data_IF_093485874407
#
_entry.id   IF_093485874407
#
_cell.length_a   1.000
_cell.length_b   1.000
_cell.length_c   1.000
_cell.angle_alpha   90.00
_cell.angle_beta   90.00
_cell.angle_gamma   90.00
#
_symmetry.space_group_name_H-M   'P 1'
#
loop_
_entity.id
_entity.type
_entity.pdbx_description
1 polymer ?
#
# COMPACT_ATOMS: atom_id res chain seq x y z
N UNK A 1 10.78 -16.06 -11.74
CA UNK A 1 9.72 -15.06 -11.70
C UNK A 1 10.18 -14.19 -13.03
N UNK A 2 11.51 -13.30 -13.08
CA UNK A 2 12.00 -12.77 -13.67
C UNK A 2 12.22 -13.33 -15.17
N UNK A 3 12.42 -14.44 -15.27
CA UNK A 3 12.53 -14.79 -16.58
C UNK A 3 11.62 -16.12 -16.88
N UNK A 4 10.08 -15.62 -16.14
CA UNK A 4 9.09 -16.83 -16.59
C UNK A 4 9.41 -17.83 -16.22
N UNK A 5 10.20 -18.72 -15.43
CA UNK A 5 10.13 -19.84 -15.13
C UNK A 5 9.02 -19.60 -13.76
N UNK A 6 8.12 -20.80 -13.09
CA UNK A 6 7.36 -21.11 -12.23
C UNK A 6 8.06 -22.29 -11.61
N UNK A 7 8.43 -22.08 -10.23
CA UNK A 7 8.62 -22.98 -9.36
C UNK A 7 7.76 -23.72 -8.76
N UNK A 8 8.34 -24.85 -9.01
CA UNK A 8 7.71 -26.11 -8.74
C UNK A 8 6.76 -26.36 -7.23
N UNK A 9 7.50 -25.75 -6.44
CA UNK A 9 7.02 -25.32 -4.76
C UNK A 9 7.00 -23.41 -4.91
N UNK A 10 5.44 -23.40 -4.47
CA UNK A 10 5.20 -21.72 -4.53
C UNK A 10 5.79 -20.96 -3.32
N UNK A 11 5.74 -21.79 -2.17
CA UNK A 11 6.45 -21.42 -1.13
C UNK A 11 8.20 -21.64 -0.61
N UNK A 12 9.08 -20.84 -0.89
CA UNK A 12 10.46 -21.26 -0.49
C UNK A 12 10.91 -20.27 0.98
N UNK A 13 11.41 -21.19 1.68
CA UNK A 13 12.39 -19.61 2.66
C UNK A 13 11.70 -18.53 3.02
N UNK A 14 11.75 -17.44 2.59
CA UNK A 14 11.06 -16.24 3.10
C UNK A 14 9.77 -15.99 2.34
N UNK A 15 9.72 -16.92 1.55
CA UNK A 15 8.17 -16.66 0.59
C UNK A 15 7.08 -17.39 0.82
N UNK A 16 6.13 -16.87 1.02
CA UNK A 16 4.98 -17.64 1.32
C UNK A 16 3.52 -17.83 0.51
N UNK A 17 3.96 -18.46 0.10
CA UNK A 17 2.20 -18.65 -1.16
C UNK A 17 0.80 -19.04 -0.49
N UNK A 18 -0.23 -18.18 -0.37
CA UNK A 18 -1.70 -18.55 0.55
C UNK A 18 -2.67 -18.42 -0.58
N UNK A 19 -3.23 -20.21 -0.91
CA UNK A 19 -3.82 -19.99 -1.69
C UNK A 19 -5.27 -19.47 -0.99
N UNK A 20 -6.17 -18.87 -2.04
CA UNK A 20 -7.47 -17.93 -1.71
C UNK A 20 -8.35 -18.07 -2.77
N UNK A 21 -9.67 -17.76 -2.39
CA UNK A 21 -10.19 -17.55 -3.90
C UNK A 21 -10.58 -15.38 -4.12
N UNK A 22 -10.63 -15.37 -4.83
CA UNK A 22 -10.71 -13.77 -5.51
C UNK A 22 -11.67 -12.99 -4.33
N UNK A 23 -12.81 -13.59 -4.15
CA UNK A 23 -13.69 -13.08 -2.82
C UNK A 23 -12.56 -12.34 -1.56
N UNK A 24 -12.20 -13.65 -1.23
CA UNK A 24 -11.72 -13.81 0.12
C UNK A 24 -9.87 -12.82 0.27
N UNK A 25 -9.45 -12.40 -0.76
CA UNK A 25 -7.77 -12.02 -1.18
C UNK A 25 -7.77 -10.84 -0.33
N UNK A 26 -8.80 -10.06 -0.03
CA UNK A 26 -8.90 -8.63 0.81
C UNK A 26 -8.49 -9.20 2.46
N UNK A 27 -9.93 -10.29 2.66
CA UNK A 27 -9.62 -10.86 4.39
C UNK A 27 -8.43 -11.71 4.71
N UNK A 28 -7.77 -12.58 3.77
CA UNK A 28 -7.12 -13.09 3.75
C UNK A 28 -5.62 -12.13 4.04
N UNK A 29 -5.38 -11.23 2.83
CA UNK A 29 -4.54 -10.05 3.48
C UNK A 29 -4.23 -9.47 4.99
N UNK A 30 -5.51 -9.28 5.58
CA UNK A 30 -5.69 -8.56 6.95
C UNK A 30 -5.47 -9.31 7.85
N UNK A 31 -5.94 -10.63 7.99
CA UNK A 31 -5.50 -11.74 8.49
C UNK A 31 -3.87 -11.73 8.71
N UNK A 32 -3.23 -11.94 7.43
CA UNK A 32 -1.54 -12.09 7.73
C UNK A 32 -1.53 -10.81 7.95
N UNK A 33 -1.86 -9.67 7.98
CA UNK A 33 -1.59 -8.31 8.59
C UNK A 33 -1.29 -8.28 9.77
N UNK A 34 -2.35 -8.49 10.90
CA UNK A 34 -2.49 -8.55 11.96
C UNK A 34 -1.38 -9.60 12.60
N UNK A 35 -0.83 -10.42 12.05
CA UNK A 35 -0.22 -11.30 12.87
C UNK A 35 1.47 -10.69 13.21
N UNK A 36 1.94 -9.22 12.15
CA UNK A 36 2.89 -8.19 12.72
C UNK A 36 2.66 -7.11 11.84
N UNK A 37 1.77 -5.96 12.40
CA UNK A 37 0.79 -4.82 11.82
C UNK A 37 2.44 -3.88 11.85
N UNK A 38 3.16 -3.94 12.49
CA UNK A 38 4.87 -3.02 12.90
C UNK A 38 5.31 -3.11 11.37
N UNK A 39 5.52 -4.29 11.40
CA UNK A 39 6.43 -4.29 9.92
C UNK A 39 5.91 -5.12 8.80
N UNK A 40 4.41 -4.70 8.53
CA UNK A 40 3.74 -5.21 7.26
C UNK A 40 3.50 -4.01 6.52
N UNK A 41 3.32 -4.59 5.36
CA UNK A 41 2.59 -3.69 4.24
C UNK A 41 1.73 -4.44 2.98
N UNK A 42 0.73 -4.38 2.73
CA UNK A 42 -0.34 -4.61 2.00
C UNK A 42 0.31 -4.21 1.22
N UNK A 43 0.52 -4.79 -0.62
CA UNK A 43 0.56 -4.06 -1.98
C UNK A 43 -0.86 -4.81 -2.59
N UNK A 44 -1.65 -3.83 -3.31
CA UNK A 44 -2.44 -4.40 -3.70
C UNK A 44 -2.37 -3.45 -5.34
N UNK A 45 -2.86 -4.18 -6.73
CA UNK A 45 -2.93 -3.53 -7.90
C UNK A 45 -4.35 -2.41 -8.07
N UNK A 46 -4.85 -2.81 -7.34
CA UNK A 46 -6.07 -1.67 -7.54
C UNK A 46 -6.55 -0.64 -6.53
N UNK A 47 -7.13 0.30 -6.90
CA UNK A 47 -7.43 1.52 -5.44
C UNK A 47 -8.53 0.79 -5.16
N UNK A 48 -9.73 -0.01 -5.45
CA UNK A 48 -10.81 -0.80 -5.23
C UNK A 48 -10.48 -1.76 -4.19
N UNK A 49 -9.05 -2.63 -4.62
CA UNK A 49 -8.88 -3.96 -3.36
C UNK A 49 -7.96 -2.74 -2.46
N UNK A 50 -7.25 -1.97 -3.00
CA UNK A 50 -6.83 -1.18 -1.74
C UNK A 50 -7.52 -0.96 -0.74
N UNK A 51 -8.97 -0.29 -0.67
CA UNK A 51 -9.51 0.54 0.19
C UNK A 51 -10.44 -0.47 0.69
N UNK A 52 -10.77 -1.57 0.29
CA UNK A 52 -11.70 -2.71 0.82
C UNK A 52 -9.95 -3.54 1.99
N UNK A 53 -8.79 -3.62 1.33
CA UNK A 53 -8.22 -4.37 2.57
C UNK A 53 -8.08 -3.17 3.37
N UNK A 54 -7.94 -1.69 3.69
CA UNK A 54 -7.46 -0.14 4.44
C UNK A 54 -8.60 -0.65 5.20
N UNK A 55 -10.01 -0.75 5.10
CA UNK A 55 -11.15 -0.66 5.63
C UNK A 55 -11.45 -2.41 6.49
N UNK A 56 -11.37 -2.77 5.80
CA UNK A 56 -10.78 -4.34 6.79
C UNK A 56 -9.83 -4.69 8.14
N UNK A 57 -8.47 -4.09 7.79
CA UNK A 57 -7.41 -3.83 8.55
C UNK A 57 -7.58 -2.59 9.61
N UNK A 58 -8.08 -1.81 9.37
CA UNK A 58 -8.50 -0.78 10.09
C UNK A 58 -9.07 -1.52 11.22
N UNK A 59 -10.51 -1.70 10.74
CA UNK A 59 -11.31 -2.65 11.65
C UNK A 59 -10.79 -3.57 12.79
N UNK A 60 -9.72 -4.35 12.32
CA UNK A 60 -9.37 -5.95 12.87
C UNK A 60 -8.35 -5.17 13.66
N UNK A 61 -7.34 -4.42 13.02
CA UNK A 61 -6.36 -3.79 14.24
C UNK A 61 -6.14 -2.33 14.93
N UNK A 62 -7.53 -1.93 14.18
CA UNK A 62 -7.59 -0.54 15.50
C UNK A 62 -9.13 0.14 15.56
N UNK A 63 -9.81 -0.93 15.76
CA UNK A 63 -11.62 -0.87 15.98
C UNK A 63 -11.60 0.52 17.17
N UNK A 64 -10.93 0.55 17.92
CA UNK A 64 -11.81 1.62 19.14
C UNK A 64 -10.48 2.67 19.12
N UNK A 65 -10.01 2.90 18.29
CA UNK A 65 -9.14 4.41 18.04
C UNK A 65 -9.54 5.59 17.86
N UNK A 66 -9.41 6.02 18.39
CA UNK A 66 -10.06 7.79 18.85
C UNK A 66 -9.79 8.44 17.49
N UNK A 67 -11.02 9.11 16.73
CA UNK A 67 -11.39 9.17 15.17
C UNK A 67 -10.46 11.04 15.57
N UNK A 68 -9.96 10.99 14.45
CA UNK A 68 -9.63 12.24 13.96
C UNK A 68 -10.26 13.35 13.67
N UNK A 69 -11.17 14.45 14.47
CA UNK A 69 -12.25 15.70 14.72
C UNK A 69 -11.85 16.48 14.47
N UNK A 70 -12.51 17.34 13.82
CA UNK A 70 -12.10 19.06 13.48
C UNK A 70 -13.53 19.52 13.25
N UNK A 71 -12.97 21.18 13.43
CA UNK A 71 -14.73 22.11 13.95
C UNK A 71 -14.05 23.19 12.34
N UNK A 72 -14.77 23.47 11.69
CA UNK A 72 -14.75 23.91 10.39
C UNK A 72 -16.08 24.72 10.44
N UNK A 73 -16.16 26.25 10.44
CA UNK A 73 -17.55 27.10 10.08
C UNK A 73 -18.31 26.92 11.72
N UNK A 74 -17.92 26.36 12.55
CA UNK A 74 -18.79 25.89 13.86
C UNK A 74 -19.86 24.83 13.83
N UNK A 75 -19.33 23.66 13.23
CA UNK A 75 -19.73 22.27 12.70
C UNK A 75 -18.23 21.43 12.69
N UNK A 76 -18.52 20.17 13.86
CA UNK A 76 -17.55 19.34 13.86
C UNK A 76 -18.22 18.21 12.98
N UNK A 77 -16.63 17.71 11.86
CA UNK A 77 -16.37 16.93 11.16
C UNK A 77 -15.85 16.02 11.21
N UNK A 78 -15.55 14.26 11.18
CA UNK A 78 -14.96 13.03 11.61
C UNK A 78 -14.38 12.86 10.54
N UNK A 79 -13.07 12.50 10.49
CA UNK A 79 -12.49 11.82 9.64
C UNK A 79 -12.12 10.04 9.66
N UNK A 80 -12.52 9.49 8.94
CA UNK A 80 -12.45 7.81 9.20
C UNK A 80 -10.77 8.07 9.17
N UNK A 81 -10.43 8.15 9.81
CA UNK A 81 -9.22 7.90 10.59
C UNK A 81 -8.89 7.99 12.28
N UNK A 82 -7.58 7.19 12.47
CA UNK A 82 -8.15 7.19 14.08
C UNK A 82 -6.49 7.16 14.54
N UNK A 83 -6.38 7.66 15.65
CA UNK A 83 -5.51 7.09 16.91
C UNK A 83 -4.38 6.20 16.31
N UNK A 84 -3.23 6.18 15.48
CA UNK A 84 -2.36 4.83 15.42
C UNK A 84 -3.45 4.12 13.96
N UNK A 85 -3.70 5.10 13.03
CA UNK A 85 -3.61 4.16 11.68
C UNK A 85 -2.76 4.85 11.17
N UNK A 86 -2.30 3.72 10.22
CA UNK A 86 -0.79 3.85 9.52
C UNK A 86 -1.32 5.31 7.90
N UNK A 87 -1.09 5.76 7.96
CA UNK A 87 -1.27 6.79 7.07
C UNK A 87 -0.27 7.15 5.85
N UNK A 88 -1.15 7.24 4.59
CA UNK A 88 -0.21 7.46 3.95
C UNK A 88 -0.67 9.24 2.80
N UNK A 89 0.45 9.71 2.51
CA UNK A 89 -0.04 11.52 2.04
C UNK A 89 -0.15 10.61 0.06
N UNK A 90 -0.89 11.45 -0.54
CA UNK A 90 -1.38 11.41 -1.77
C UNK A 90 -0.97 12.57 -3.30
N UNK A 91 -0.34 13.28 -2.04
CA UNK A 91 -0.11 14.47 -2.48
C UNK A 91 1.13 14.84 -2.50
N UNK A 92 1.95 15.93 -2.68
CA UNK A 92 3.27 16.61 -2.37
C UNK A 92 2.75 18.00 -1.60
N UNK A 93 3.56 18.08 -0.49
CA UNK A 93 3.43 19.13 0.34
C UNK A 93 4.79 19.69 0.75
N UNK A 94 5.63 19.87 0.00
CA UNK A 94 7.38 20.40 0.38
C UNK A 94 7.57 21.42 1.15
N UNK A 95 6.35 22.19 1.36
CA UNK A 95 6.78 22.91 2.47
C UNK A 95 7.04 22.66 3.84
N UNK A 96 6.54 21.08 3.62
CA UNK A 96 5.41 20.49 5.01
C UNK A 96 7.02 19.03 5.40
N UNK A 97 7.67 19.11 4.01
CA UNK A 97 8.51 17.54 3.94
C UNK A 97 7.58 16.51 3.18
N UNK A 98 6.41 17.40 3.20
CA UNK A 98 5.59 15.54 2.75
C UNK A 98 5.85 15.18 1.39
N UNK A 99 5.78 14.24 0.46
CA UNK A 99 5.63 13.65 -0.52
C UNK A 99 4.72 12.33 -0.85
N UNK A 100 4.05 12.69 -2.27
CA UNK A 100 2.98 11.59 -2.63
C UNK A 100 3.66 10.50 -2.57
N UNK A 101 3.12 9.69 -1.35
CA UNK A 101 4.09 8.12 -0.60
C UNK A 101 4.36 8.14 0.12
N UNK A 102 4.66 9.06 0.64
CA UNK A 102 4.92 9.18 2.29
C UNK A 102 3.64 8.38 3.36
N UNK A 103 4.74 7.67 3.93
CA UNK A 103 3.97 6.92 4.97
C UNK A 103 4.36 7.47 6.54
N UNK A 104 3.63 7.10 7.01
CA UNK A 104 3.60 7.41 8.64
C UNK A 104 2.29 7.17 9.76
N UNK A 105 1.89 7.18 10.62
CA UNK A 105 1.41 6.92 11.88
C UNK A 105 0.76 8.48 12.34
N UNK A 106 -0.73 8.02 12.56
CA UNK A 106 -1.26 9.01 13.01
C UNK A 106 -1.29 8.93 14.56
N UNK A 107 0.04 9.67 14.90
CA UNK A 107 0.45 9.67 16.66
C UNK A 107 -0.55 10.50 17.44
N UNK A 108 -1.22 11.83 17.41
CA UNK A 108 -2.06 12.37 17.37
C UNK A 108 -3.45 13.07 17.28
N UNK A 109 -4.29 13.52 17.42
CA UNK A 109 -5.93 13.54 17.35
C UNK A 109 -6.31 14.69 18.00
N UNK A 110 -5.59 15.08 18.65
CA UNK A 110 -5.91 16.54 20.02
C UNK A 110 -5.58 17.46 19.13
N UNK A 111 -6.98 18.22 19.19
CA UNK A 111 -7.13 19.86 18.34
C UNK A 111 -6.51 20.76 19.63
N UNK A 112 -5.61 20.86 19.99
CA UNK A 112 -5.42 21.30 21.22
C UNK A 112 -4.44 22.93 20.77
N UNK A 113 -4.37 22.91 19.11
CA UNK A 113 -3.86 24.20 18.46
C UNK A 113 -4.47 24.77 17.14
N UNK A 114 -3.47 24.79 16.46
CA UNK A 114 -4.58 25.71 15.02
C UNK A 114 -4.68 24.51 14.16
N UNK A 115 -3.91 23.35 14.58
CA UNK A 115 -3.86 22.12 13.54
C UNK A 115 -4.98 20.66 14.13
N UNK A 116 -5.25 19.74 13.72
CA UNK A 116 -6.60 18.96 14.00
C UNK A 116 -5.49 17.47 14.22
N UNK A 117 -4.86 17.32 14.46
CA UNK A 117 -3.82 16.36 14.86
C UNK A 117 -1.58 16.42 14.51
N UNK A 118 -1.43 15.43 14.58
CA UNK A 118 -0.29 14.87 14.36
C UNK A 118 0.23 13.47 13.82
N UNK A 119 0.82 13.53 12.76
CA UNK A 119 1.36 12.25 11.92
C UNK A 119 2.74 12.28 12.20
N UNK A 120 3.54 11.00 12.70
CA UNK A 120 4.77 10.80 12.80
C UNK A 120 5.35 9.90 11.57
N UNK A 121 5.82 11.04 10.36
CA UNK A 121 6.61 9.78 9.28
C UNK A 121 7.33 8.82 9.43
N UNK A 122 7.70 7.70 8.66
CA UNK A 122 8.67 6.67 8.77
C UNK A 122 9.99 7.70 8.90
N UNK A 123 9.95 8.09 8.23
CA UNK A 123 11.69 9.00 8.64
C UNK A 123 11.97 9.48 9.67
N UNK A 124 10.55 9.56 10.69
CA UNK A 124 10.93 10.35 11.91
C UNK A 124 10.25 11.32 11.82
N UNK A 125 9.84 12.01 10.68
CA UNK A 125 9.34 13.41 10.89
C UNK A 125 8.15 13.88 11.32
N UNK A 126 7.80 15.23 12.18
CA UNK A 126 6.34 15.15 12.50
C UNK A 126 5.85 16.18 12.22
N UNK A 127 4.31 15.80 11.65
CA UNK A 127 3.47 16.68 10.76
C UNK A 127 2.24 17.06 11.01
N UNK A 128 2.18 18.14 11.90
CA UNK A 128 0.79 18.86 11.84
C UNK A 128 -0.13 18.48 11.18
N UNK A 129 -1.54 18.09 11.40
CA UNK A 129 -2.51 18.15 10.02
C UNK A 129 -3.28 19.09 10.39
N UNK A 130 -3.03 19.71 9.16
CA UNK A 130 -3.73 21.12 9.15
C UNK A 130 -4.93 20.72 7.98
N UNK A 131 -5.95 21.70 7.78
CA UNK A 131 -6.59 21.11 6.23
C UNK A 131 -6.45 20.90 5.34
N UNK A 132 -5.19 21.50 4.55
CA UNK A 132 -4.31 21.13 3.45
C UNK A 132 -3.78 19.62 3.19
N UNK A 133 -3.57 19.33 4.20
CA UNK A 133 -2.92 17.90 4.86
C UNK A 133 -3.75 16.97 5.10
N UNK A 134 -4.87 17.08 5.85
CA UNK A 134 -5.85 16.47 5.86
C UNK A 134 -6.29 15.81 4.59
N UNK A 135 -6.70 16.47 3.40
CA UNK A 135 -7.52 16.27 1.95
C UNK A 135 -6.49 15.33 1.54
N UNK A 136 -5.05 15.34 1.79
CA UNK A 136 -4.16 14.52 0.98
C UNK A 136 -3.83 13.05 1.78
N UNK A 137 -4.24 12.76 3.36
CA UNK A 137 -4.21 11.91 4.04
C UNK A 137 -5.48 10.78 3.54
N UNK A 138 -4.97 9.34 3.19
CA UNK A 138 -5.49 8.19 2.92
C UNK A 138 -5.29 7.33 4.33
N UNK A 139 -5.90 6.05 4.69
CA UNK A 139 -5.18 4.53 5.31
C UNK A 139 -4.35 4.09 4.33
N UNK A 140 -2.86 3.77 5.11
CA UNK A 140 -1.72 3.37 4.58
C UNK A 140 -1.56 1.98 4.69
N UNK A 141 -2.52 1.42 5.39
CA UNK A 141 -2.32 -0.57 5.73
C UNK A 141 -2.28 -1.03 4.27
N UNK A 142 -2.81 -0.74 3.26
CA UNK A 142 -2.12 -1.29 2.29
C UNK A 142 -2.53 -0.14 1.09
N UNK A 143 -1.53 -0.09 0.60
CA UNK A 143 -1.29 0.86 -0.70
C UNK A 143 -0.97 0.23 -2.18
N UNK A 144 -1.01 1.09 -3.23
CA UNK A 144 -0.78 0.67 -4.62
C UNK A 144 1.14 0.46 -4.90
N UNK A 145 1.34 -0.39 -5.73
CA UNK A 145 2.78 -0.59 -6.21
C UNK A 145 3.34 0.74 -6.49
N UNK A 146 2.55 1.68 -7.15
CA UNK A 146 3.36 3.00 -7.23
C UNK A 146 3.19 3.86 -6.37
N UNK A 147 2.16 3.74 -5.85
CA UNK A 147 2.69 4.26 -3.67
C UNK A 147 3.72 4.01 -2.81
N UNK A 148 4.70 2.40 -3.33
CA UNK A 148 5.54 2.23 -2.89
C UNK A 148 6.97 2.18 -3.58
N UNK A 149 7.22 3.34 -4.30
CA UNK A 149 8.15 3.49 -5.56
C UNK A 149 9.24 4.10 -4.38
N UNK A 150 10.30 3.50 -4.49
CA UNK A 150 11.32 4.06 -3.57
C UNK A 150 11.57 3.54 -2.44
N UNK A 151 10.64 2.77 -1.28
CA UNK A 151 10.39 2.35 -0.16
C UNK A 151 10.43 0.96 0.08
N UNK A 152 11.03 0.36 1.08
CA UNK A 152 11.17 -1.23 1.65
C UNK A 152 10.46 -1.24 2.67
N UNK A 153 9.85 -2.64 3.29
CA UNK A 153 9.61 -2.98 3.71
C UNK A 153 10.05 -4.29 4.30
N UNK A 154 9.99 -4.37 5.82
CA UNK A 154 10.49 -5.63 6.55
C UNK A 154 9.77 -6.77 6.08
N UNK A 155 8.54 -7.12 6.20
CA UNK A 155 7.10 -7.82 5.24
C UNK A 155 6.39 -7.14 4.56
N UNK A 156 6.08 -8.03 3.22
CA UNK A 156 5.45 -7.51 2.55
C UNK A 156 4.16 -8.49 1.78
N UNK A 157 2.68 -7.96 1.86
CA UNK A 157 1.65 -8.82 1.91
C UNK A 157 1.61 -8.27 0.78
N UNK A 158 1.57 -8.87 -0.21
CA UNK A 158 0.85 -8.82 -2.16
C UNK A 158 -0.09 -9.39 -2.22
N UNK A 159 -1.45 -8.75 -2.52
CA UNK A 159 -3.01 -9.08 -3.17
C UNK A 159 -2.54 -9.33 -4.37
N UNK A 160 -2.20 -10.80 -4.41
CA UNK A 160 -2.48 -11.32 -6.23
C UNK A 160 -3.83 -11.36 -7.15
N UNK A 161 -4.31 -10.46 -7.88
CA UNK A 161 -5.30 -10.84 -8.73
C UNK A 161 -4.85 -10.43 -10.50
N UNK A 162 -5.27 -11.27 -10.70
CA UNK A 162 -4.97 -11.20 -12.66
C UNK A 162 -5.26 -9.95 -12.81
N UNK A 163 -4.92 -8.80 -13.60
CA UNK A 163 -5.36 -7.42 -13.86
C UNK A 163 -4.81 -6.81 -15.08
N UNK A 164 -5.08 -5.73 -15.95
CA UNK A 164 -4.60 -5.32 -17.15
C UNK A 164 -3.26 -4.58 -16.91
N UNK A 165 -2.87 -4.36 -15.27
CA UNK A 165 -1.83 -3.66 -15.06
C UNK A 165 -0.83 -4.97 -14.47
N UNK A 166 -1.22 -5.85 -13.82
CA UNK A 166 -0.40 -7.02 -13.02
C UNK A 166 0.00 -7.66 -14.46
N UNK A 167 1.48 -7.65 -14.27
CA UNK A 167 1.97 -8.49 -14.89
C UNK A 167 3.39 -9.16 -14.23
N UNK A 168 4.48 -9.98 -15.21
CA UNK A 168 5.72 -10.30 -14.41
C UNK A 168 6.47 -9.45 -13.71
N UNK A 169 6.40 -8.43 -14.28
CA UNK A 169 7.28 -6.63 -13.81
C UNK A 169 6.71 -5.92 -12.93
N UNK A 170 5.04 -6.41 -13.25
CA UNK A 170 4.64 -5.63 -11.52
C UNK A 170 5.10 -6.50 -10.19
N UNK A 171 4.67 -8.09 -10.22
CA UNK A 171 4.79 -8.76 -9.48
C UNK A 171 6.24 -8.91 -8.97
N UNK A 172 7.35 -8.73 -10.10
CA UNK A 172 8.72 -8.61 -9.48
C UNK A 172 9.18 -7.24 -8.63
N UNK A 173 8.44 -6.19 -9.17
CA UNK A 173 8.88 -4.67 -8.39
C UNK A 173 7.88 -4.93 -7.05
N UNK A 174 6.90 -5.79 -6.92
CA UNK A 174 5.92 -6.00 -5.78
C UNK A 174 6.98 -6.76 -4.65
N UNK A 175 7.80 -8.17 -4.90
CA UNK A 175 8.35 -8.74 -4.08
C UNK A 175 10.07 -7.86 -4.06
N UNK A 176 10.30 -7.20 -4.82
CA UNK A 176 11.62 -6.25 -4.39
C UNK A 176 11.49 -5.45 -3.51
N UNK A 177 10.10 -5.16 -2.68
CA UNK A 177 9.84 -4.25 -1.53
C UNK A 177 10.54 -4.88 -0.96
N UNK A 178 10.16 -5.94 -0.20
CA UNK A 178 10.31 -7.12 0.70
C UNK A 178 11.77 -6.52 0.97
N UNK A 179 12.15 -6.79 2.33
CA UNK A 179 13.35 -6.96 2.94
C UNK A 179 13.76 -7.99 3.49
N UNK A 180 12.74 -8.85 4.16
CA UNK A 180 12.49 -9.94 4.78
C UNK A 180 11.64 -10.97 4.66
N UNK A 181 10.23 -10.73 4.65
CA UNK A 181 9.54 -11.83 4.33
C UNK A 181 8.68 -11.70 3.29
N UNK A 182 7.86 -12.37 2.62
CA UNK A 182 6.54 -12.14 1.71
C UNK A 182 6.10 -13.30 1.37
N UNK A 183 4.48 -12.80 1.55
CA UNK A 183 3.58 -13.34 1.38
C UNK A 183 2.58 -13.09 0.00
N UNK A 184 2.18 -13.95 -0.64
CA UNK A 184 1.60 -13.69 -1.70
C UNK A 184 0.47 -14.75 -1.21
N UNK A 185 -0.75 -13.87 -1.88
CA UNK A 185 -2.31 -13.84 -1.78
C UNK A 185 -2.71 -13.92 -2.57
N UNK A 186 -3.53 -14.94 -3.16
CA UNK A 186 -4.20 -15.09 -4.60
C UNK A 186 -4.37 -16.76 -5.18
N UNK A 187 -5.03 -17.08 -6.17
CA UNK A 187 -5.44 -18.19 -6.67
C UNK A 187 -3.66 -18.58 -7.28
N UNK A 188 -3.63 -19.79 -7.12
CA UNK A 188 -2.45 -20.83 -8.04
C UNK A 188 -2.80 -20.16 -9.48
N UNK A 189 -3.57 -20.29 -10.16
CA UNK A 189 -4.19 -20.32 -11.60
C UNK A 189 -3.46 -18.45 -11.76
N UNK A 190 -3.77 -17.45 -11.20
CA UNK A 190 -3.03 -16.05 -10.80
C UNK A 190 -1.80 -16.07 -10.99
N UNK A 191 -1.31 -16.54 -10.28
CA UNK A 191 -0.05 -16.83 -9.77
C UNK A 191 1.16 -17.17 -11.36
N UNK A 192 0.32 -18.27 -12.19
CA UNK A 192 0.99 -19.12 -12.97
C UNK A 192 0.83 -17.95 -14.30
N UNK A 193 -0.41 -17.53 -14.46
CA UNK A 193 -0.95 -16.78 -15.37
C UNK A 193 0.46 -15.38 -15.67
N UNK A 194 0.31 -14.76 -14.44
CA UNK A 194 1.33 -13.39 -14.23
C UNK A 194 2.22 -14.15 -14.39
N UNK A 195 3.13 -14.87 -14.17
CA UNK A 195 4.47 -15.45 -13.85
C UNK A 195 4.84 -15.71 -15.41
N UNK A 196 3.95 -15.97 -16.13
CA UNK A 196 4.17 -16.81 -17.48
C UNK A 196 3.86 -15.39 -18.77
N UNK A 197 3.01 -14.40 -17.93
CA UNK A 197 2.65 -13.04 -19.00
C UNK A 197 3.99 -12.75 -19.14
N UNK A 198 4.18 -11.81 -20.86
CA UNK A 198 5.19 -11.41 -21.37
C UNK A 198 5.09 -9.54 -20.31
N UNK A 199 6.08 -9.04 -20.22
CA UNK A 199 6.16 -7.86 -19.49
C UNK A 199 5.44 -6.56 -20.45
N UNK A 200 4.85 -5.94 -20.22
CA UNK A 200 3.98 -4.86 -20.74
C UNK A 200 5.15 -4.08 -21.37
N UNK A 201 6.69 -3.83 -20.48
CA UNK A 201 7.18 -3.39 -20.66
C UNK A 201 8.07 -3.41 -22.11
N UNK A 202 7.88 -4.47 -23.02
CA UNK A 202 8.25 -4.76 -24.30
C UNK A 202 6.95 -4.30 -25.24
N UNK A 203 6.08 -3.62 -25.15
CA UNK A 203 5.01 -2.90 -25.65
C UNK A 203 4.58 -1.80 -25.92
N UNK A 204 5.80 -1.00 -25.31
CA UNK A 204 5.99 0.27 -25.58
C UNK A 204 6.55 0.77 -26.62
N UNK A 205 6.13 0.96 -27.76
CA UNK A 205 6.68 1.89 -28.69
C UNK A 205 7.48 2.74 -28.69
N UNK A 206 8.56 2.80 -28.20
CA UNK A 206 9.26 4.06 -27.63
C UNK A 206 9.10 5.20 -28.89
N UNK A 207 8.52 5.90 -29.23
CA UNK A 207 8.89 7.05 -30.37
C UNK A 207 10.33 7.65 -30.69
N UNK A 208 10.67 7.05 -29.35
CA UNK A 208 12.61 7.61 -29.37
C UNK A 208 13.05 6.67 -30.37
N UNK A 209 12.54 5.61 -30.67
CA UNK A 209 13.37 4.48 -31.30
C UNK A 209 12.97 5.35 -33.29
N UNK A 210 12.16 5.75 -33.40
CA UNK A 210 12.12 6.40 -34.76
C UNK A 210 12.41 8.03 -34.99
N UNK A 211 12.32 8.49 -33.73
CA UNK A 211 13.47 9.73 -33.56
C UNK A 211 15.21 9.85 -33.47
N UNK A 212 15.86 8.21 -33.30
CA UNK A 212 16.99 7.79 -33.44
C UNK A 212 17.55 7.51 -34.80
N UNK A 213 16.42 7.45 -35.52
CA UNK A 213 16.69 7.21 -37.15
C UNK A 213 16.36 7.91 -38.19
N UNK A 214 16.28 9.70 -37.64
CA UNK A 214 16.66 10.68 -38.61
C UNK A 214 17.54 10.93 -38.77
#
# INVERSE_FOLDING_TARGET
>A
INQGIVLEKLSTGAIHFHETTKSDIAQACCDLYQQSPENSRVMAPTKALVADINKLTQEAVNPNGNRLEFEMHGERFFQNLRLNDAILFTQNHYDKGIQNGSLGVLTSVDASGEGYGEVTLDTGDKIEVTQAVLDCMELGYAITLHKAQGSQFPRIIIALQKGRIVDRAWLYTAITRAEHEIHIVGTEDDFKAISEAPSHSHRRNSYLAELLKG
#
